data_IF_477095590869
#
_entry.id   IF_477095590869
#
_cell.length_a   1.000
_cell.length_b   1.000
_cell.length_c   1.000
_cell.angle_alpha   90.00
_cell.angle_beta   90.00
_cell.angle_gamma   90.00
#
_symmetry.space_group_name_H-M   'P 1'
#
loop_
_entity.id
_entity.type
_entity.pdbx_description
1 polymer ?
#
# COMPACT_ATOMS: atom_id res chain seq x y z
N UNK A 1 15.90 -39.69 18.60
CA UNK A 1 16.79 -40.35 17.67
C UNK A 1 17.18 -39.53 16.71
N UNK A 2 18.58 -39.58 16.38
CA UNK A 2 19.26 -38.59 15.33
C UNK A 2 18.72 -38.72 14.01
N UNK A 3 18.78 -37.49 13.31
CA UNK A 3 17.59 -38.01 12.09
C UNK A 3 19.11 -39.08 11.55
N UNK A 4 20.11 -39.20 11.20
CA UNK A 4 20.75 -40.58 10.20
C UNK A 4 20.11 -41.49 10.65
N UNK A 5 19.99 -41.78 11.97
CA UNK A 5 19.61 -42.79 12.20
C UNK A 5 17.85 -43.43 11.56
N UNK A 6 17.18 -42.18 11.61
CA UNK A 6 15.96 -42.30 10.78
C UNK A 6 15.86 -42.26 9.40
N UNK A 7 16.99 -41.78 8.70
CA UNK A 7 16.94 -42.03 7.47
C UNK A 7 17.44 -43.22 7.06
N UNK A 8 18.45 -43.85 7.85
CA UNK A 8 19.41 -45.21 7.26
C UNK A 8 17.96 -46.14 7.33
N UNK A 9 16.95 -46.59 8.90
CA UNK A 9 16.07 -47.28 9.26
C UNK A 9 14.65 -46.71 8.04
N UNK A 10 14.64 -45.47 7.56
CA UNK A 10 13.40 -45.37 6.26
C UNK A 10 14.14 -46.10 5.22
N UNK A 11 15.67 -46.16 4.58
CA UNK A 11 16.00 -46.45 3.27
C UNK A 11 15.92 -47.80 3.63
N UNK A 12 16.60 -48.73 4.58
CA UNK A 12 16.55 -49.88 4.69
C UNK A 12 15.04 -50.88 4.60
N UNK A 13 14.00 -49.79 5.16
CA UNK A 13 12.67 -50.09 5.11
C UNK A 13 12.22 -50.37 3.89
N UNK A 14 12.45 -49.29 2.93
CA UNK A 14 12.23 -49.68 1.56
C UNK A 14 12.76 -50.58 0.80
N UNK A 15 14.31 -50.45 1.16
CA UNK A 15 14.87 -51.74 0.72
C UNK A 15 14.09 -53.24 0.50
N UNK A 16 13.75 -53.11 2.00
CA UNK A 16 13.14 -54.84 1.95
C UNK A 16 12.13 -54.98 0.90
N UNK A 17 11.22 -53.79 0.30
CA UNK A 17 10.14 -54.16 -0.53
C UNK A 17 11.04 -54.58 -1.53
N UNK A 18 11.96 -54.46 -2.07
CA UNK A 18 12.63 -54.60 -3.44
C UNK A 18 13.93 -56.28 -3.54
N UNK A 19 14.07 -56.27 -2.23
CA UNK A 19 15.68 -57.24 -1.90
C UNK A 19 15.22 -58.30 -0.78
N UNK A 20 15.92 -59.11 -0.61
CA UNK A 20 16.37 -59.62 0.64
C UNK A 20 16.83 -59.07 2.14
N UNK A 21 16.06 -59.35 3.14
CA UNK A 21 16.34 -58.93 4.54
C UNK A 21 18.05 -58.90 4.64
N UNK A 22 19.08 -60.16 4.40
CA UNK A 22 20.67 -59.90 4.55
C UNK A 22 20.97 -58.77 3.19
N UNK A 23 20.38 -58.57 2.39
CA UNK A 23 20.59 -57.78 1.25
C UNK A 23 20.50 -56.05 1.77
N UNK A 24 19.12 -56.33 2.54
CA UNK A 24 18.94 -54.83 3.01
C UNK A 24 19.78 -54.43 4.34
N UNK A 25 20.09 -55.19 5.20
CA UNK A 25 21.24 -55.50 6.17
C UNK A 25 22.63 -54.71 5.70
N UNK A 26 23.12 -55.32 4.59
CA UNK A 26 24.39 -54.55 4.07
C UNK A 26 23.93 -53.59 3.69
N UNK A 27 22.57 -52.78 3.10
CA UNK A 27 22.69 -51.37 2.45
C UNK A 27 22.49 -50.57 3.88
N UNK A 28 21.95 -51.41 4.70
CA UNK A 28 22.28 -50.77 6.68
C UNK A 28 23.21 -50.47 6.96
N UNK A 29 24.29 -51.35 6.93
CA UNK A 29 25.23 -51.28 7.45
C UNK A 29 26.41 -49.85 6.50
N UNK A 30 26.34 -50.47 5.16
CA UNK A 30 27.08 -49.39 4.28
C UNK A 30 26.75 -47.68 4.36
N UNK A 31 25.34 -47.38 4.51
CA UNK A 31 25.06 -46.42 4.83
C UNK A 31 25.25 -45.92 6.16
N UNK A 32 25.32 -46.47 7.27
CA UNK A 32 25.61 -46.17 8.75
C UNK A 32 27.07 -45.53 8.73
N UNK A 33 27.91 -46.34 7.92
CA UNK A 33 29.06 -46.23 7.68
C UNK A 33 29.68 -44.93 6.69
N UNK A 34 29.22 -44.54 5.48
CA UNK A 34 29.10 -43.50 4.79
C UNK A 34 28.12 -42.54 5.22
N UNK A 35 27.27 -42.44 6.13
CA UNK A 35 27.02 -40.79 7.01
C UNK A 35 27.56 -40.65 8.00
N UNK A 36 28.84 -41.30 8.64
CA UNK A 36 29.81 -41.18 9.56
C UNK A 36 30.38 -39.75 9.16
N UNK A 37 30.32 -39.93 7.93
CA UNK A 37 31.15 -38.23 7.35
C UNK A 37 30.81 -37.16 6.87
N UNK A 38 28.90 -37.44 7.04
CA UNK A 38 27.78 -36.31 7.07
C UNK A 38 27.13 -35.81 7.81
N UNK A 39 26.81 -34.60 7.74
CA UNK A 39 25.71 -33.75 8.76
C UNK A 39 24.48 -33.93 7.86
N UNK A 40 22.97 -34.88 8.56
CA UNK A 40 22.12 -34.62 8.38
C UNK A 40 21.40 -34.19 8.87
N UNK A 41 20.48 -33.40 8.34
CA UNK A 41 19.51 -32.09 9.12
C UNK A 41 18.21 -32.73 8.57
N UNK A 42 17.08 -33.11 8.99
CA UNK A 42 15.48 -33.26 8.39
C UNK A 42 15.15 -31.95 8.19
N UNK A 43 14.78 -31.62 6.92
CA UNK A 43 14.10 -30.16 7.01
C UNK A 43 12.48 -30.58 7.20
N UNK A 44 12.56 -30.41 8.24
CA UNK A 44 10.94 -30.41 8.34
C UNK A 44 10.04 -29.07 7.74
N UNK A 45 9.52 -29.30 6.16
CA UNK A 45 8.96 -28.83 5.81
C UNK A 45 7.26 -28.92 6.98
N UNK A 46 6.83 -27.58 7.59
CA UNK A 46 5.51 -27.65 7.93
C UNK A 46 4.81 -28.37 6.74
N UNK A 47 4.43 -29.51 6.49
CA UNK A 47 3.36 -30.14 5.53
C UNK A 47 1.94 -29.36 5.87
N UNK A 48 1.76 -27.98 5.70
CA UNK A 48 0.27 -27.58 5.69
C UNK A 48 -0.52 -29.44 5.19
N UNK A 49 -2.00 -29.62 4.96
CA UNK A 49 -2.57 -31.03 4.96
C UNK A 49 -2.66 -30.33 3.29
N UNK A 50 -2.59 -29.24 3.14
CA UNK A 50 -3.18 -28.65 1.50
C UNK A 50 -1.96 -29.13 0.79
N UNK A 51 -2.41 -29.77 -0.55
CA UNK A 51 -1.61 -30.03 -1.45
C UNK A 51 -0.99 -28.60 -2.30
N UNK A 52 -0.05 -28.00 -1.69
CA UNK A 52 0.04 -26.80 -2.70
C UNK A 52 0.52 -26.64 -3.61
N UNK A 53 -0.05 -26.35 -4.80
CA UNK A 53 0.14 -27.01 -6.36
C UNK A 53 1.19 -25.93 -6.74
N UNK A 54 2.12 -26.44 -7.78
CA UNK A 54 3.21 -26.08 -8.31
C UNK A 54 3.19 -24.31 -8.45
N UNK A 55 2.26 -24.09 -8.77
CA UNK A 55 1.32 -22.58 -8.81
C UNK A 55 1.89 -21.81 -7.81
N UNK A 56 0.79 -22.55 -6.91
CA UNK A 56 1.20 -21.81 -5.15
C UNK A 56 2.42 -21.63 -4.72
N UNK A 57 3.70 -22.74 -4.88
CA UNK A 57 4.73 -22.72 -4.25
C UNK A 57 5.70 -21.61 -5.37
N UNK A 58 5.44 -21.99 -6.63
CA UNK A 58 5.66 -20.21 -7.12
C UNK A 58 5.71 -19.23 -6.78
N UNK A 59 4.44 -18.51 -6.31
CA UNK A 59 3.88 -17.29 -5.51
C UNK A 59 4.42 -16.79 -4.01
N UNK A 60 4.49 -18.29 -3.51
CA UNK A 60 4.78 -18.01 -1.96
C UNK A 60 6.33 -17.55 -1.88
N UNK A 61 7.18 -18.35 -3.37
CA UNK A 61 8.62 -17.89 -3.00
C UNK A 61 8.46 -16.40 -3.64
N UNK A 62 7.77 -15.92 -4.66
CA UNK A 62 7.95 -14.55 -5.12
C UNK A 62 7.50 -13.39 -3.48
N UNK A 63 6.54 -13.97 -3.14
CA UNK A 63 5.84 -13.06 -1.75
C UNK A 63 6.88 -13.29 -0.89
N UNK A 64 7.57 -14.49 -0.59
CA UNK A 64 8.76 -14.49 0.59
C UNK A 64 10.29 -13.18 -0.22
N UNK A 65 10.76 -13.69 -1.32
CA UNK A 65 11.39 -12.39 -1.96
C UNK A 65 11.06 -11.27 -1.71
N UNK A 66 9.86 -10.82 -2.23
CA UNK A 66 9.59 -9.70 -1.92
C UNK A 66 9.45 -9.15 -0.77
N UNK A 67 9.15 -9.81 0.55
CA UNK A 67 8.97 -9.35 2.06
C UNK A 67 10.51 -9.69 2.27
N UNK A 68 11.84 -10.27 2.18
CA UNK A 68 12.79 -9.88 2.20
C UNK A 68 13.17 -8.47 1.49
N UNK A 69 12.65 -8.67 0.19
CA UNK A 69 12.85 -7.35 -0.03
C UNK A 69 12.22 -5.84 0.72
N UNK A 70 11.96 -6.04 1.45
CA UNK A 70 10.99 -4.76 2.72
C UNK A 70 10.17 -4.22 1.95
N UNK A 71 9.40 -5.20 0.95
CA UNK A 71 7.61 -4.93 0.75
C UNK A 71 7.34 -4.97 2.09
N UNK A 72 6.46 -3.96 2.12
CA UNK A 72 4.57 -4.56 2.96
C UNK A 72 3.85 -5.19 3.12
N UNK A 73 3.34 -5.73 4.13
CA UNK A 73 2.20 -6.83 3.83
C UNK A 73 0.82 -6.24 3.42
N UNK A 74 0.56 -5.03 3.24
CA UNK A 74 -0.40 -4.78 2.32
C UNK A 74 -0.17 -4.64 0.91
N UNK A 75 1.43 -4.11 0.55
CA UNK A 75 1.78 -4.30 -0.95
C UNK A 75 1.67 -5.95 -1.17
N UNK A 76 2.13 -6.83 -0.21
CA UNK A 76 2.23 -8.06 -0.63
C UNK A 76 1.05 -8.87 -1.02
N UNK A 77 -0.19 -8.48 -0.30
CA UNK A 77 -1.33 -8.70 -0.54
C UNK A 77 -2.45 -8.09 -1.51
N UNK A 78 -1.73 -6.80 -2.13
CA UNK A 78 -1.94 -6.43 -3.20
C UNK A 78 -1.45 -7.30 -4.88
N UNK A 79 -0.09 -7.91 -4.40
CA UNK A 79 0.72 -8.61 -5.39
C UNK A 79 -0.04 -9.94 -5.50
N UNK A 80 -0.08 -10.55 -4.29
CA UNK A 80 -0.76 -12.17 -4.30
C UNK A 80 -1.96 -12.35 -5.40
N UNK A 81 -3.41 -10.89 -4.17
CA UNK A 81 -4.30 -10.76 -5.45
C UNK A 81 -4.54 -11.00 -6.70
N UNK A 82 -3.34 -9.83 -7.29
CA UNK A 82 -3.47 -9.66 -8.54
C UNK A 82 -3.06 -11.45 -9.27
N UNK A 83 -1.64 -11.57 -8.44
CA UNK A 83 -1.52 -13.01 -9.23
C UNK A 83 -2.61 -13.95 -9.34
N UNK A 84 -3.30 -14.23 -7.96
CA UNK A 84 -4.38 -14.95 -8.05
C UNK A 84 -5.84 -15.28 -9.23
N UNK A 85 -6.16 -13.76 -8.94
CA UNK A 85 -6.93 -13.27 -10.26
C UNK A 85 -6.62 -13.76 -11.46
N UNK A 86 -4.95 -13.58 -12.32
CA UNK A 86 -4.30 -14.06 -13.44
C UNK A 86 -4.32 -15.41 -13.30
N UNK A 87 -4.02 -15.80 -12.59
CA UNK A 87 -3.89 -17.57 -12.80
C UNK A 87 -5.21 -18.13 -12.77
N UNK A 88 -6.08 -17.65 -11.66
CA UNK A 88 -7.22 -18.33 -12.30
C UNK A 88 -8.08 -17.92 -13.56
N UNK A 89 -7.67 -16.57 -14.40
CA UNK A 89 -8.33 -16.65 -15.18
C UNK A 89 -8.19 -17.20 -16.53
N UNK A 90 -6.79 -17.63 -16.34
CA UNK A 90 -5.75 -18.18 -17.56
C UNK A 90 -5.83 -19.83 -16.99
N UNK A 91 -5.72 -20.09 -15.93
CA UNK A 91 -6.00 -21.28 -16.02
C UNK A 91 -5.06 -22.44 -16.20
N UNK A 92 -3.41 -21.64 -16.02
CA UNK A 92 -2.33 -22.75 -17.11
C UNK A 92 -1.34 -22.98 -15.78
N UNK A 93 -0.27 -23.89 -16.17
CA UNK A 93 0.73 -23.64 -15.02
C UNK A 93 1.33 -22.73 -15.08
N UNK A 94 2.40 -21.89 -14.24
CA UNK A 94 2.84 -20.51 -14.61
C UNK A 94 4.27 -20.83 -15.72
N UNK A 95 4.48 -21.91 -15.93
CA UNK A 95 5.55 -22.22 -16.71
C UNK A 95 5.35 -22.35 -18.07
N UNK A 96 4.06 -22.22 -18.40
CA UNK A 96 3.75 -22.77 -19.93
C UNK A 96 3.03 -21.26 -20.16
N UNK A 97 2.42 -20.22 -19.72
CA UNK A 97 2.08 -18.90 -19.62
C UNK A 97 2.73 -17.89 -20.56
N UNK A 98 2.28 -17.72 -21.77
CA UNK A 98 2.29 -16.90 -22.97
C UNK A 98 2.55 -15.57 -22.66
N UNK A 99 3.06 -14.78 -23.29
CA UNK A 99 2.69 -13.45 -23.59
C UNK A 99 1.25 -13.19 -24.25
N UNK A 100 0.74 -13.86 -24.86
CA UNK A 100 -0.18 -13.64 -25.45
C UNK A 100 -1.61 -14.45 -24.00
N UNK A 101 -1.26 -14.98 -23.51
CA UNK A 101 -2.50 -15.38 -22.29
C UNK A 101 -2.50 -14.29 -20.94
N UNK A 102 -1.02 -13.62 -21.21
CA UNK A 102 -1.40 -11.91 -20.44
C UNK A 102 -2.32 -10.99 -21.46
N UNK A 103 -1.82 -11.12 -22.30
CA UNK A 103 -2.62 -10.14 -22.97
C UNK A 103 -4.32 -10.09 -23.30
N UNK A 104 -4.43 -11.72 -23.51
CA UNK A 104 -6.00 -11.86 -23.43
C UNK A 104 -6.39 -11.32 -22.12
N UNK A 105 -5.71 -12.10 -21.41
CA UNK A 105 -6.41 -11.64 -19.93
C UNK A 105 -6.81 -10.01 -19.67
N UNK A 106 -5.46 -9.08 -19.91
CA UNK A 106 -5.64 -7.61 -19.92
C UNK A 106 -6.91 -7.07 -20.45
N UNK A 107 -7.19 -7.69 -21.63
CA UNK A 107 -8.15 -7.39 -22.40
C UNK A 107 -9.44 -7.73 -22.14
N UNK A 108 -9.84 -8.79 -21.31
CA UNK A 108 -10.54 -9.31 -20.74
C UNK A 108 -11.35 -8.77 -19.08
N UNK A 109 -10.09 -8.36 -18.75
CA UNK A 109 -10.41 -7.51 -17.41
C UNK A 109 -10.95 -6.32 -18.39
N UNK A 110 -10.58 -5.55 -19.54
CA UNK A 110 -10.68 -4.25 -20.02
C UNK A 110 -11.93 -4.17 -20.55
N UNK A 111 -12.39 -5.16 -20.70
CA UNK A 111 -13.80 -5.39 -21.74
C UNK A 111 -15.27 -5.63 -20.89
N UNK A 112 -15.07 -6.96 -20.12
CA UNK A 112 -16.29 -7.00 -18.95
C UNK A 112 -15.98 -6.13 -17.89
N UNK A 113 -15.04 -5.74 -17.25
CA UNK A 113 -14.95 -4.77 -16.04
C UNK A 113 -15.11 -3.52 -16.32
N UNK A 114 -15.24 -2.89 -17.40
CA UNK A 114 -15.26 -1.84 -17.78
C UNK A 114 -13.63 -0.62 -17.04
N UNK A 115 -12.87 -1.37 -16.73
CA UNK A 115 -11.90 -0.62 -16.06
C UNK A 115 -10.89 0.10 -16.49
N UNK A 116 -10.55 1.14 -16.11
CA UNK A 116 -9.90 2.37 -16.49
C UNK A 116 -8.02 1.64 -16.39
N UNK A 117 -7.43 2.44 -18.18
CA UNK A 117 -6.25 1.99 -18.17
C UNK A 117 -4.97 2.63 -17.12
N UNK A 118 -5.42 3.38 -16.38
CA UNK A 118 -4.60 3.41 -15.47
C UNK A 118 -4.89 2.48 -14.03
N UNK A 119 -5.77 1.52 -13.85
CA UNK A 119 -5.76 -0.12 -13.37
C UNK A 119 -5.01 -1.05 -13.79
N UNK A 120 -5.54 -0.83 -15.17
CA UNK A 120 -4.84 -2.10 -16.26
C UNK A 120 -3.35 -1.92 -16.12
N UNK A 121 -2.50 -0.36 -16.12
CA UNK A 121 -1.46 -0.58 -15.99
C UNK A 121 -0.71 -0.96 -14.93
N UNK A 122 -1.61 -0.77 -13.37
CA UNK A 122 -1.24 -1.00 -12.61
C UNK A 122 -1.18 -2.67 -12.11
N UNK A 123 -2.01 -3.38 -12.93
CA UNK A 123 -2.32 -4.54 -12.86
C UNK A 123 -1.02 -5.77 -13.49
N UNK A 124 -0.92 -4.79 -14.92
CA UNK A 124 0.56 -5.14 -16.00
C UNK A 124 1.88 -4.57 -15.08
N UNK A 125 2.38 -3.54 -13.99
CA UNK A 125 2.96 -3.80 -13.71
C UNK A 125 3.44 -5.00 -12.39
N UNK A 126 2.15 -5.27 -11.55
CA UNK A 126 2.27 -6.45 -10.35
C UNK A 126 2.90 -7.67 -11.60
N UNK A 127 1.81 -8.06 -12.82
CA UNK A 127 2.61 -8.94 -13.24
C UNK A 127 3.91 -8.97 -13.75
N UNK A 128 4.31 -7.94 -14.33
CA UNK A 128 5.74 -7.82 -14.39
C UNK A 128 6.39 -7.84 -13.51
N UNK A 129 6.49 -7.61 -12.52
CA UNK A 129 7.84 -8.03 -10.86
C UNK A 129 7.19 -9.24 -11.09
N UNK A 130 6.41 -9.87 -11.08
CA UNK A 130 6.27 -11.63 -10.61
C UNK A 130 6.63 -12.20 -11.38
N UNK A 131 6.87 -12.16 -13.03
CA UNK A 131 7.66 -13.01 -14.02
C UNK A 131 9.27 -12.57 -14.29
N UNK A 132 9.03 -11.03 -13.74
CA UNK A 132 10.47 -10.74 -13.97
C UNK A 132 11.46 -11.69 -12.29
N UNK A 133 11.04 -11.64 -11.57
CA UNK A 133 11.63 -12.34 -10.45
C UNK A 133 11.62 -13.70 -10.59
N UNK A 134 10.39 -14.28 -11.20
CA UNK A 134 10.71 -15.69 -11.60
C UNK A 134 11.81 -16.00 -12.46
N UNK A 135 11.64 -15.35 -13.40
CA UNK A 135 13.34 -15.75 -14.51
C UNK A 135 14.55 -15.35 -13.68
N UNK A 136 14.78 -13.84 -12.79
CA UNK A 136 15.73 -13.72 -12.65
C UNK A 136 16.11 -15.08 -11.72
N UNK A 137 15.31 -15.59 -10.70
CA UNK A 137 15.74 -16.32 -9.86
C UNK A 137 15.65 -17.84 -10.45
N UNK A 138 15.93 -18.23 -11.87
CA UNK A 138 15.66 -19.10 -11.98
C UNK A 138 14.07 -20.38 -12.64
N UNK A 139 13.36 -19.69 -12.15
CA UNK A 139 12.23 -20.74 -12.26
C UNK A 139 11.02 -20.72 -13.03
N UNK A 140 11.47 -19.75 -14.02
CA UNK A 140 10.95 -20.00 -15.50
C UNK A 140 11.97 -19.96 -16.68
N UNK A 141 11.94 -20.23 -18.03
CA UNK A 141 12.92 -19.59 -18.91
C UNK A 141 12.98 -17.94 -19.40
N UNK A 142 11.95 -17.51 -19.45
CA UNK A 142 11.64 -16.32 -19.95
C UNK A 142 10.41 -15.99 -19.06
N UNK A 143 10.40 -14.22 -19.47
CA UNK A 143 9.62 -13.62 -18.56
C UNK A 143 8.09 -13.26 -19.73
N UNK A 144 7.26 -13.97 -19.80
CA UNK A 144 6.05 -13.81 -20.40
C UNK A 144 5.56 -12.39 -20.75
N UNK A 145 5.70 -10.93 -19.67
CA UNK A 145 5.24 -10.47 -19.66
C UNK A 145 6.35 -9.34 -20.35
N UNK A 146 7.56 -9.62 -20.58
CA UNK A 146 8.54 -8.46 -20.82
C UNK A 146 7.88 -7.41 -21.81
N UNK A 147 7.78 -8.63 -23.22
CA UNK A 147 7.08 -7.80 -24.29
C UNK A 147 6.46 -7.21 -24.37
N UNK A 148 5.54 -6.76 -23.30
CA UNK A 148 4.43 -6.15 -22.87
C UNK A 148 4.43 -4.78 -22.66
N UNK A 149 4.46 -4.12 -23.73
CA UNK A 149 4.40 -2.28 -23.20
C UNK A 149 3.84 -1.74 -22.38
N UNK A 150 3.81 -0.70 -21.62
CA UNK A 150 3.31 0.25 -21.05
C UNK A 150 1.87 0.53 -21.50
N UNK A 151 0.49 0.43 -20.52
CA UNK A 151 -0.66 0.95 -21.16
C UNK A 151 -0.60 2.46 -20.92
N UNK A 152 -0.80 3.28 -22.28
CA UNK A 152 -1.19 4.51 -21.70
C UNK A 152 -1.92 4.83 -21.42
N UNK A 153 -2.29 5.49 -20.44
CA UNK A 153 -3.50 6.24 -19.38
C UNK A 153 -3.42 7.61 -19.64
N UNK A 154 -4.66 8.34 -19.67
CA UNK A 154 -5.18 9.22 -19.38
C UNK A 154 -4.61 10.12 -18.15
N UNK A 155 -3.85 10.83 -18.33
CA UNK A 155 -3.41 11.94 -17.26
C UNK A 155 -4.34 12.89 -17.12
N UNK A 156 -5.42 12.22 -15.88
CA UNK A 156 -6.76 13.05 -15.46
C UNK A 156 -6.15 14.37 -14.22
N UNK A 157 -6.14 15.06 -14.66
CA UNK A 157 -5.50 16.52 -14.13
C UNK A 157 -6.77 16.35 -12.81
N UNK A 158 -6.74 16.19 -11.38
CA UNK A 158 -7.37 16.08 -10.01
C UNK A 158 -6.91 17.58 -10.01
N UNK A 159 -8.16 18.78 -9.99
CA UNK A 159 -7.92 19.60 -9.41
C UNK A 159 -8.27 20.14 -7.63
N UNK A 160 -7.44 21.24 -7.08
CA UNK A 160 -7.58 21.17 -5.86
C UNK A 160 -9.11 21.55 -5.04
N UNK A 161 -9.97 22.13 -4.38
CA UNK A 161 -10.76 22.34 -4.33
C UNK A 161 -10.67 24.22 -4.53
N UNK A 162 -11.93 24.86 -5.10
CA UNK A 162 -11.81 26.29 -5.33
C UNK A 162 -11.92 26.95 -3.97
N UNK A 163 -11.75 28.20 -3.85
CA UNK A 163 -11.81 28.92 -2.53
C UNK A 163 -13.11 28.72 -1.93
N UNK A 164 -14.61 28.95 -3.23
CA UNK A 164 -16.15 28.66 -3.08
C UNK A 164 -16.19 27.46 -2.10
N UNK A 165 -15.59 26.29 -2.73
CA UNK A 165 -15.85 24.93 -2.35
C UNK A 165 -15.34 24.57 -0.81
N UNK A 166 -14.07 25.26 -0.55
CA UNK A 166 -13.24 25.14 0.92
C UNK A 166 -14.21 26.03 1.54
N UNK A 167 -15.26 27.75 1.17
CA UNK A 167 -15.99 27.43 2.24
C UNK A 167 -17.42 27.20 2.49
N UNK A 168 -18.03 26.32 1.43
CA UNK A 168 -19.01 25.59 1.11
C UNK A 168 -18.36 24.11 2.33
N UNK A 169 -17.38 23.85 2.31
CA UNK A 169 -16.91 22.73 3.21
C UNK A 169 -16.86 23.11 4.88
N UNK A 170 -16.37 24.46 4.80
CA UNK A 170 -16.33 25.05 6.22
C UNK A 170 -17.92 25.20 6.92
N UNK A 171 -18.72 26.17 5.42
CA UNK A 171 -20.09 26.06 6.29
C UNK A 171 -20.93 24.87 6.94
N UNK A 172 -20.89 23.64 5.80
CA UNK A 172 -21.55 22.38 5.88
C UNK A 172 -21.09 21.84 7.33
N UNK A 173 -20.25 22.00 8.22
CA UNK A 173 -19.36 21.47 9.47
C UNK A 173 -20.68 22.23 10.45
N UNK A 174 -21.01 23.15 9.72
CA UNK A 174 -22.05 24.01 11.07
C UNK A 174 -21.74 23.81 13.08
N UNK A 175 -22.73 23.36 13.34
CA UNK A 175 -21.99 23.19 15.14
C UNK A 175 -21.40 21.73 15.00
N UNK A 176 -21.33 20.77 14.07
CA UNK A 176 -20.10 19.44 14.10
C UNK A 176 -18.47 19.97 14.57
N UNK A 177 -18.26 20.38 15.53
CA UNK A 177 -16.92 20.96 16.00
C UNK A 177 -16.11 19.42 15.90
N UNK A 178 -16.52 18.66 15.72
CA UNK A 178 -15.61 17.56 15.22
C UNK A 178 -15.21 17.66 14.08
N UNK A 179 -15.91 17.34 12.98
CA UNK A 179 -16.37 17.73 11.74
C UNK A 179 -15.12 19.10 11.13
N UNK A 180 -15.18 20.03 11.77
CA UNK A 180 -14.68 21.57 11.53
C UNK A 180 -13.25 21.03 12.25
N UNK A 181 -13.04 20.83 13.11
CA UNK A 181 -11.51 20.17 13.61
C UNK A 181 -11.03 19.41 13.06
N UNK A 182 -11.72 18.62 12.14
CA UNK A 182 -10.90 17.74 10.88
C UNK A 182 -10.75 18.43 9.69
N UNK A 183 -11.60 19.09 8.83
CA UNK A 183 -11.63 19.75 8.02
C UNK A 183 -10.33 20.99 7.82
N UNK A 184 -10.29 21.85 8.77
CA UNK A 184 -9.31 22.79 9.25
C UNK A 184 -8.14 21.93 9.46
N UNK A 185 -8.03 20.75 10.32
CA UNK A 185 -6.56 20.24 10.47
C UNK A 185 -6.08 19.01 8.94
N UNK A 186 -6.96 18.86 8.23
CA UNK A 186 -6.81 18.71 6.93
C UNK A 186 -6.12 19.97 6.09
N UNK A 187 -6.67 20.78 5.49
CA UNK A 187 -6.40 21.95 5.12
C UNK A 187 -5.37 22.78 5.70
N UNK A 188 -5.41 22.49 6.83
CA UNK A 188 -3.53 23.03 7.25
C UNK A 188 -2.42 22.49 7.14
N UNK A 189 -2.52 20.65 7.05
CA UNK A 189 -1.47 20.02 7.54
C UNK A 189 -0.71 19.46 6.13
N UNK A 190 -2.08 19.59 5.29
CA UNK A 190 -2.26 18.29 3.98
C UNK A 190 -2.26 16.92 4.87
N UNK A 191 -2.10 16.66 5.65
CA UNK A 191 -1.60 14.83 6.24
C UNK A 191 -2.70 14.30 5.50
N UNK A 192 -1.90 13.06 4.44
CA UNK A 192 -2.60 11.55 4.53
C UNK A 192 -3.64 11.24 5.28
N UNK A 193 -4.66 10.81 5.09
CA UNK A 193 -5.56 10.02 6.23
C UNK A 193 -5.17 9.29 6.85
N UNK A 194 -4.00 8.51 6.37
CA UNK A 194 -3.65 7.66 7.63
C UNK A 194 -2.80 7.98 8.54
N UNK A 195 -2.05 8.73 8.37
CA UNK A 195 -1.54 9.91 9.49
C UNK A 195 -2.79 10.62 10.15
N UNK A 196 -3.91 11.25 10.20
CA UNK A 196 -4.81 11.29 10.52
C UNK A 196 -5.15 10.50 11.57
N UNK A 197 -5.10 9.14 11.07
CA UNK A 197 -6.06 8.08 11.32
C UNK A 197 -4.87 7.71 13.09
N UNK A 198 -3.39 8.18 12.58
CA UNK A 198 -2.48 7.84 13.66
C UNK A 198 -2.12 8.99 14.47
N UNK A 199 -3.06 10.15 14.24
CA UNK A 199 -2.28 11.05 15.35
C UNK A 199 -2.76 11.36 16.25
N UNK A 200 -2.13 11.80 17.55
CA UNK A 200 -2.50 11.47 19.19
C UNK A 200 -2.64 13.28 19.30
N UNK A 201 -3.48 13.52 20.39
CA UNK A 201 -2.86 14.81 21.13
C UNK A 201 -1.87 15.08 21.37
N UNK A 202 -0.71 14.08 22.39
CA UNK A 202 0.46 14.47 22.39
C UNK A 202 1.61 14.81 21.42
N UNK A 203 1.01 14.05 20.02
CA UNK A 203 1.61 14.61 19.45
C UNK A 203 2.05 16.16 18.67
N UNK A 204 0.67 16.81 19.49
CA UNK A 204 0.79 18.59 19.00
C UNK A 204 1.57 19.45 20.57
N UNK A 205 2.88 19.90 20.05
CA UNK A 205 3.47 20.37 20.74
C UNK A 205 3.70 21.91 20.31
N UNK A 206 3.56 23.01 20.90
CA UNK A 206 3.10 24.08 20.61
C UNK A 206 2.40 24.22 19.20
N UNK A 207 2.84 24.74 18.14
CA UNK A 207 1.86 24.66 16.50
C UNK A 207 2.49 23.81 15.80
N UNK A 208 3.64 22.72 16.39
CA UNK A 208 4.48 21.77 15.12
C UNK A 208 3.89 20.27 15.87
N UNK A 209 3.69 19.13 14.62
CA UNK A 209 3.28 18.33 14.46
C UNK A 209 4.99 17.35 14.00
N UNK A 210 5.21 16.37 14.63
CA UNK A 210 5.66 15.48 13.92
C UNK A 210 5.84 14.32 13.34
N UNK A 211 5.82 13.93 12.64
CA UNK A 211 5.28 12.92 11.30
C UNK A 211 6.32 12.01 11.43
N UNK A 212 6.33 10.52 11.78
CA UNK A 212 7.39 9.63 11.03
C UNK A 212 6.53 9.17 9.81
N UNK A 213 7.17 9.12 8.93
CA UNK A 213 6.66 8.59 7.48
C UNK A 213 7.36 7.42 7.23
N UNK A 214 7.48 6.59 5.64
CA UNK A 214 8.03 5.60 5.48
C UNK A 214 9.46 5.68 5.54
N UNK A 215 9.99 4.41 5.72
CA UNK A 215 11.84 4.73 6.72
C UNK A 215 12.21 5.51 7.39
N UNK A 216 11.68 5.67 8.56
CA UNK A 216 11.45 6.09 10.00
C UNK A 216 11.91 7.85 9.80
N UNK A 217 11.73 8.45 8.33
CA UNK A 217 11.85 9.82 8.34
C UNK A 217 11.20 10.88 9.24
N UNK A 218 11.55 11.62 9.67
CA UNK A 218 10.24 12.31 10.14
C UNK A 218 10.47 13.74 9.39
N UNK A 219 9.17 14.73 9.40
CA UNK A 219 8.91 15.80 8.95
C UNK A 219 8.06 16.46 10.00
N UNK A 220 8.18 17.97 9.93
CA UNK A 220 7.39 19.02 10.64
C UNK A 220 6.39 19.31 9.89
N UNK A 221 4.71 19.28 10.29
CA UNK A 221 3.88 20.31 9.77
C UNK A 221 3.41 21.05 10.77
N UNK A 222 2.48 22.36 10.31
CA UNK A 222 2.03 23.38 11.19
C UNK A 222 0.77 23.32 10.98
N UNK A 223 0.18 24.01 12.65
CA UNK A 223 -1.14 24.22 12.39
C UNK A 223 -1.38 25.71 12.44
N UNK A 224 -2.26 26.09 11.54
CA UNK A 224 -2.45 27.29 11.48
C UNK A 224 -3.75 27.86 12.61
N UNK A 225 -3.83 28.80 12.30
CA UNK A 225 -4.55 29.96 13.52
C UNK A 225 -6.03 29.24 13.52
N UNK A 226 -6.47 29.02 12.32
CA UNK A 226 -7.92 28.34 12.11
C UNK A 226 -8.11 26.63 13.14
N UNK A 227 -6.83 25.93 12.61
CA UNK A 227 -7.16 24.51 12.95
C UNK A 227 -6.74 24.38 14.06
N UNK A 228 -6.22 25.54 15.13
CA UNK A 228 -5.76 25.28 16.31
C UNK A 228 -6.84 25.49 16.90
N UNK A 229 -7.58 26.69 16.71
CA UNK A 229 -9.04 27.11 17.31
C UNK A 229 -10.02 26.39 17.17
N UNK A 230 -10.61 25.04 15.70
CA UNK A 230 -11.14 24.37 16.21
C UNK A 230 -10.70 23.11 16.33
N UNK A 231 -9.12 22.64 16.54
CA UNK A 231 -9.18 21.32 17.47
C UNK A 231 -9.35 21.91 19.09
N UNK A 232 -8.57 23.70 19.65
CA UNK A 232 -9.22 23.14 21.32
C UNK A 232 -10.65 23.32 21.20
N UNK A 233 -11.44 24.01 20.61
CA UNK A 233 -13.23 23.80 20.99
C UNK A 233 -13.23 22.52 20.71
N UNK A 234 -13.05 21.93 19.43
CA UNK A 234 -13.18 20.23 19.89
C UNK A 234 -12.64 19.67 21.04
N UNK A 235 -11.60 19.78 21.51
CA UNK A 235 -10.90 19.09 22.73
C UNK A 235 -12.11 19.72 24.11
N UNK A 236 -12.08 21.06 24.12
CA UNK A 236 -13.18 21.38 25.42
C UNK A 236 -14.15 20.43 25.17
N UNK A 237 -14.66 19.84 24.29
CA UNK A 237 -15.88 18.53 24.09
C UNK A 237 -15.77 17.62 24.30
N UNK A 238 -14.79 16.90 24.66
CA UNK A 238 -14.22 15.75 24.95
C UNK A 238 -14.16 15.33 26.59
N UNK A 239 -15.09 14.13 26.52
CA UNK A 239 -15.07 13.74 28.07
C UNK A 239 -14.18 12.42 28.23
N UNK A 240 -13.38 12.22 27.56
CA UNK A 240 -12.79 11.12 27.19
C UNK A 240 -11.08 10.79 27.29
N UNK A 241 -10.54 9.86 27.79
CA UNK A 241 -8.76 9.47 28.00
C UNK A 241 -8.04 9.48 26.63
N UNK A 242 -8.80 8.91 25.77
CA UNK A 242 -7.81 8.43 24.76
C UNK A 242 -7.36 9.58 24.15
N UNK A 243 -5.88 8.88 23.68
CA UNK A 243 -4.53 10.12 23.14
C UNK A 243 -4.97 9.77 21.61
N UNK A 244 -6.07 9.43 21.10
CA UNK A 244 -6.04 9.94 19.62
C UNK A 244 -6.48 11.14 19.27
N UNK A 245 -6.38 11.66 18.23
CA UNK A 245 -6.86 13.54 18.28
C UNK A 245 -8.21 13.13 17.69
N UNK A 246 -8.82 12.27 16.86
CA UNK A 246 -10.12 12.58 16.95
C UNK A 246 -10.56 10.85 17.12
N UNK A 247 -11.71 10.96 17.09
CA UNK A 247 -12.57 9.51 18.21
C UNK A 247 -13.55 9.71 17.27
N UNK A 248 -14.75 8.50 17.56
CA UNK A 248 -16.30 8.42 17.31
C UNK A 248 -17.17 9.03 18.06
N UNK A 249 -18.43 9.53 17.32
CA UNK A 249 -19.02 10.58 18.12
C UNK A 249 -20.14 9.77 19.13
N UNK A 250 -19.90 7.84 18.97
CA UNK A 250 -20.70 7.39 20.16
C UNK A 250 -19.87 6.57 20.61
N UNK A 251 -19.58 5.95 22.02
CA UNK A 251 -18.98 4.89 22.64
C UNK A 251 -19.59 3.76 22.30
N UNK A 252 -18.26 3.15 21.71
CA UNK A 252 -18.27 1.46 20.98
C UNK A 252 -18.04 0.98 22.69
N UNK A 253 -18.87 -0.64 22.59
CA UNK A 253 -18.17 -0.88 24.50
C UNK A 253 -17.95 -0.17 25.43
N UNK A 254 -18.55 0.61 25.14
CA UNK A 254 -18.41 2.13 26.44
C UNK A 254 -17.35 2.89 26.62
N UNK A 255 -16.30 2.97 25.21
CA UNK A 255 -15.26 3.90 25.26
C UNK A 255 -15.46 4.61 23.73
N UNK A 256 -15.28 5.79 23.61
CA UNK A 256 -14.39 6.46 22.12
C UNK A 256 -13.66 5.97 21.80
N UNK A 257 -13.90 5.47 20.25
CA UNK A 257 -12.76 4.40 19.72
C UNK A 257 -12.05 5.61 18.98
N UNK A 258 -10.62 5.77 18.70
CA UNK A 258 -10.07 6.46 17.62
C UNK A 258 -10.83 5.83 16.44
N UNK A 259 -11.03 7.29 14.95
CA UNK A 259 -11.19 7.42 14.15
C UNK A 259 -10.55 6.47 13.11
N UNK A 260 -11.28 5.03 12.43
CA UNK A 260 -10.51 4.63 11.56
C UNK A 260 -10.37 5.09 10.17
N UNK A 261 -9.30 4.88 9.28
CA UNK A 261 -8.83 5.27 7.93
C UNK A 261 -10.47 5.85 7.10
N UNK A 262 -11.34 4.50 7.21
CA UNK A 262 -12.60 4.40 6.26
C UNK A 262 -13.70 5.09 6.75
N UNK A 263 -14.00 5.60 8.27
CA UNK A 263 -14.24 5.85 9.07
C UNK A 263 -14.14 7.71 8.38
N UNK A 264 -12.94 8.37 8.19
CA UNK A 264 -12.37 9.39 8.06
C UNK A 264 -13.15 9.41 6.75
N UNK A 265 -12.63 8.78 5.55
CA UNK A 265 -13.08 8.90 4.42
C UNK A 265 -14.56 8.93 4.27
N UNK A 266 -15.33 8.47 4.73
CA UNK A 266 -16.82 8.56 4.65
C UNK A 266 -17.52 9.72 4.92
N UNK A 267 -16.86 10.29 6.26
CA UNK A 267 -17.61 11.66 6.68
C UNK A 267 -16.74 12.74 5.83
N UNK A 268 -16.30 12.32 5.36
CA UNK A 268 -15.60 12.95 4.48
C UNK A 268 -16.19 13.35 3.00
N UNK A 269 -16.23 11.96 2.42
CA UNK A 269 -17.32 11.80 1.17
C UNK A 269 -19.08 12.16 1.43
N UNK A 270 -19.15 12.06 2.50
CA UNK A 270 -20.94 12.24 3.01
C UNK A 270 -21.25 13.58 3.11
N UNK A 271 -20.09 14.30 3.55
CA UNK A 271 -19.76 16.00 3.48
C UNK A 271 -20.08 16.20 2.22
N UNK A 272 -19.66 16.13 1.41
CA UNK A 272 -19.15 16.52 0.51
C UNK A 272 -20.60 16.09 -0.84
N UNK A 273 -21.10 14.78 -0.61
CA UNK A 273 -22.32 14.50 -1.12
C UNK A 273 -24.01 15.58 -0.76
N UNK A 274 -23.58 15.92 0.30
CA UNK A 274 -24.42 16.84 1.16
C UNK A 274 -24.66 18.20 0.63
N UNK A 275 -23.59 18.69 -0.05
CA UNK A 275 -23.25 20.22 -0.83
C UNK A 275 -22.73 20.10 -1.74
N UNK A 276 -23.00 19.24 -3.05
CA UNK A 276 -22.98 18.72 -3.98
C UNK A 276 -21.58 18.94 -4.59
N UNK A 277 -20.29 18.83 -3.88
CA UNK A 277 -18.66 18.65 -4.05
C UNK A 277 -18.45 17.10 -4.47
N UNK A 278 -17.96 17.17 -5.98
CA UNK A 278 -17.83 15.82 -6.25
C UNK A 278 -16.65 15.25 -5.87
N UNK A 279 -15.54 14.33 -5.63
CA UNK A 279 -14.36 14.05 -5.54
C UNK A 279 -14.11 14.45 -4.39
N UNK A 280 -14.85 14.63 -3.22
CA UNK A 280 -14.61 15.21 -1.63
C UNK A 280 -14.15 14.20 -1.30
N UNK A 281 -12.79 14.01 -0.84
CA UNK A 281 -11.54 13.07 0.14
C UNK A 281 -10.36 13.61 -0.04
N UNK A 282 -10.06 12.97 1.21
CA UNK A 282 -8.95 13.48 2.11
C UNK A 282 -7.47 14.00 1.44
N UNK A 283 -7.57 13.09 -0.03
CA UNK A 283 -6.45 13.43 -0.92
C UNK A 283 -6.28 14.95 -1.57
N UNK A 284 -7.78 15.55 -1.34
CA UNK A 284 -8.00 16.55 -2.59
C UNK A 284 -7.92 17.85 -1.26
N UNK A 285 -8.20 17.74 -0.32
CA UNK A 285 -7.39 18.45 1.07
C UNK A 285 -6.20 18.98 0.81
N UNK A 286 -5.42 18.05 1.29
CA UNK A 286 -3.90 17.73 0.83
C UNK A 286 -3.60 18.58 -0.59
N UNK A 287 -4.02 18.14 -1.88
CA UNK A 287 -3.74 18.75 -2.71
C UNK A 287 -4.25 20.22 -2.48
N UNK A 288 -5.34 20.91 -2.11
CA UNK A 288 -5.84 22.23 -2.31
C UNK A 288 -4.76 23.14 -1.11
N UNK A 289 -4.33 22.10 0.23
CA UNK A 289 -3.22 23.04 0.81
C UNK A 289 -2.11 23.42 0.10
N UNK A 290 -1.31 22.20 -0.56
CA UNK A 290 -0.53 22.15 -1.62
C UNK A 290 -0.41 23.44 -2.60
N UNK A 291 -1.64 23.68 -3.06
CA UNK A 291 -1.69 24.20 -3.99
C UNK A 291 -1.98 25.66 -3.51
N UNK A 292 -2.40 26.10 -2.69
CA UNK A 292 -3.01 26.94 -2.41
C UNK A 292 -1.44 27.98 -1.53
N UNK A 293 -0.23 26.94 -0.94
CA UNK A 293 0.82 27.44 -0.50
C UNK A 293 1.85 27.61 -1.03
N UNK A 294 1.99 27.28 -2.55
CA UNK A 294 2.66 27.14 -3.73
C UNK A 294 2.23 28.63 -4.51
N UNK A 295 0.83 28.85 -3.99
CA UNK A 295 0.10 29.91 -5.14
C UNK A 295 0.62 31.37 -3.83
N UNK A 296 0.51 31.15 -2.43
CA UNK A 296 0.65 31.81 -1.38
C UNK A 296 2.07 32.37 -1.56
N UNK A 297 2.97 31.75 -2.88
CA UNK A 297 4.89 31.58 -2.78
C UNK A 297 5.44 31.41 -2.01
N UNK A 298 5.31 30.01 -1.22
CA UNK A 298 5.72 29.33 -0.45
C UNK A 298 6.80 28.48 -1.61
N UNK A 299 8.19 27.84 -1.71
CA UNK A 299 9.45 27.44 -2.38
C UNK A 299 8.48 25.98 -2.31
N UNK A 300 8.66 25.52 -3.52
CA UNK A 300 8.17 23.92 -3.79
C UNK A 300 8.92 23.07 -3.08
N UNK A 301 10.27 23.32 -2.71
CA UNK A 301 10.91 21.97 -1.51
C UNK A 301 10.48 22.16 -0.45
N UNK A 302 9.87 23.49 0.28
CA UNK A 302 9.55 23.18 1.53
C UNK A 302 7.84 22.92 1.57
N UNK A 303 7.16 22.90 0.49
CA UNK A 303 6.07 22.32 0.36
C UNK A 303 6.31 20.96 0.19
N UNK A 304 7.25 20.50 -0.65
CA UNK A 304 7.52 19.02 -0.45
C UNK A 304 8.05 18.26 0.63
N UNK A 305 8.65 19.22 1.53
CA UNK A 305 9.27 18.70 2.65
C UNK A 305 8.03 18.41 3.57
N UNK A 306 7.25 19.84 4.01
CA UNK A 306 5.89 19.48 4.49
C UNK A 306 5.11 18.56 4.11
N UNK A 307 4.93 17.88 2.97
CA UNK A 307 4.27 16.78 2.49
C UNK A 307 5.12 15.68 2.50
N UNK A 308 6.51 15.62 2.93
CA UNK A 308 7.11 13.87 2.95
C UNK A 308 7.00 13.62 1.77
N UNK A 309 7.19 14.35 0.20
CA UNK A 309 7.54 13.60 -0.36
C UNK A 309 9.00 13.25 -0.76
N UNK A 310 10.01 12.20 -1.22
CA UNK A 310 10.85 11.84 -1.76
C UNK A 310 11.38 12.14 -2.90
N UNK A 311 10.47 12.67 -3.50
CA UNK A 311 10.86 12.89 -5.10
C UNK A 311 10.26 14.66 -5.24
N UNK A 312 11.05 15.50 -5.47
CA UNK A 312 10.26 16.52 -6.11
C UNK A 312 9.22 16.80 -7.51
N UNK A 313 9.75 15.82 -7.83
CA UNK A 313 8.44 15.39 -8.92
C UNK A 313 6.98 15.41 -8.72
N UNK A 314 7.23 14.71 -7.43
CA UNK A 314 5.66 14.26 -6.54
C UNK A 314 5.41 15.84 -6.29
N UNK A 315 5.79 16.54 -6.19
CA UNK A 315 4.73 18.11 -5.92
C UNK A 315 4.59 18.88 -6.60
N UNK A 316 5.68 18.61 -8.06
CA UNK A 316 5.74 19.68 -9.06
C UNK A 316 3.91 19.45 -9.76
N UNK A 317 3.42 18.20 -9.61
CA UNK A 317 1.80 17.92 -10.25
C UNK A 317 0.88 18.67 -9.56
N UNK A 318 1.11 19.98 -8.26
CA UNK A 318 0.66 20.65 -7.53
C UNK A 318 0.82 21.99 -8.00
N UNK A 319 2.72 22.47 -8.81
CA UNK A 319 2.54 23.63 -9.23
C UNK A 319 2.27 23.39 -10.73
N UNK A 320 1.47 22.60 -11.26
CA UNK A 320 1.44 22.83 -12.34
C UNK A 320 0.20 24.11 -12.71
N UNK A 321 0.65 25.59 -13.16
CA UNK A 321 -0.06 27.00 -12.89
C UNK A 321 -1.24 26.61 -14.30
N UNK A 322 -2.30 26.85 -14.18
CA UNK A 322 -3.25 27.33 -15.00
C UNK A 322 -2.90 28.49 -15.70
N UNK A 323 -3.42 28.79 -17.05
CA UNK A 323 -2.50 30.10 -17.32
C UNK A 323 -3.03 31.31 -16.89
N UNK A 324 -3.75 31.06 -15.75
CA UNK A 324 -4.30 32.65 -14.88
C UNK A 324 -2.83 32.62 -14.09
N UNK A 325 -2.43 31.71 -13.56
CA UNK A 325 -1.25 31.43 -12.89
C UNK A 325 -0.19 32.07 -13.39
N UNK A 326 0.57 31.63 -14.70
CA UNK A 326 1.49 32.16 -15.52
C UNK A 326 0.89 33.64 -15.55
N UNK A 327 0.14 33.90 -15.68
CA UNK A 327 -0.04 35.92 -15.90
C UNK A 327 -0.25 36.38 -14.82
N UNK A 328 -0.56 35.93 -14.18
CA UNK A 328 -0.24 36.46 -12.34
C UNK A 328 1.18 36.64 -12.21
N UNK A 329 1.87 35.35 -12.32
CA UNK A 329 3.15 35.68 -11.92
C UNK A 329 3.86 35.95 -13.10
N UNK A 330 4.00 36.88 -14.53
CA UNK A 330 4.01 37.15 -15.17
C UNK A 330 4.66 38.94 -14.40
N UNK A 331 3.14 39.27 -14.49
CA UNK A 331 2.44 40.81 -14.19
C UNK A 331 3.38 41.04 -12.67
N UNK A 332 3.66 39.84 -12.26
CA UNK A 332 4.59 39.95 -10.50
C UNK A 332 5.93 40.28 -10.80
N UNK A 333 6.27 39.55 -11.80
CA UNK A 333 7.97 39.20 -12.17
C UNK A 333 8.45 39.58 -13.49
N UNK A 334 7.45 39.65 -14.45
CA UNK A 334 8.53 40.18 -15.48
C UNK A 334 8.05 41.68 -15.56
N UNK A 335 9.34 42.57 -15.62
CA UNK A 335 8.94 43.78 -15.50
C UNK A 335 9.60 44.53 -16.79
#
# INVERSE_FOLDING_TARGET
MDDKTEFVRMVTTQCLKYMSVNEANKVEQILSVLLTKYSLKKETYALSTETVTPNQKLVNTFLAIKKISGLTDKSLKAYNNEIQMMLKAINKPIADIKVNDIRAYLAFEQLNKNVSNSYLDTKLRYLKSFFKTLRIEGYIPNDPAEKITKIKAEKVIRKPFTPIETEKIRDAAGKDLRLKAIIEFLLSTGYRVTEVENANRSDIKDDKLIITGKGNKQRYVYLNAQAKLALEKYENTRSDTNNALFVSKVKIKGEYKRLEKGQIENIIRELGRNIGIENCHPHRFRRTMATDALRAGMPIEQVSLMLGHEELTTTQIYARSDESDVYQAHQKYVR
#
